data_IF_708061799836
#
_entry.id   IF_708061799836
#
_cell.length_a   1.000
_cell.length_b   1.000
_cell.length_c   1.000
_cell.angle_alpha   90.00
_cell.angle_beta   90.00
_cell.angle_gamma   90.00
#
_symmetry.space_group_name_H-M   'P 1'
#
loop_
_entity.id
_entity.type
_entity.pdbx_description
1 polymer ?
#
# COMPACT_ATOMS: atom_id res chain seq x y z
N UNK A 1 -0.25 14.17 4.64
CA UNK A 1 -1.31 15.13 3.33
C UNK A 1 -1.75 13.88 2.36
N UNK A 2 -1.51 13.20 1.68
CA UNK A 2 -2.09 12.26 1.22
C UNK A 2 -3.03 11.43 1.92
N UNK A 3 -2.57 10.73 2.55
CA UNK A 3 -3.23 9.48 3.56
C UNK A 3 -4.59 9.98 3.65
N UNK A 4 -4.69 11.39 4.40
CA UNK A 4 -5.65 11.50 4.71
C UNK A 4 -7.06 11.75 3.96
N UNK A 5 -6.79 11.84 2.85
CA UNK A 5 -8.05 11.30 1.56
C UNK A 5 -8.89 10.13 1.96
N UNK A 6 -7.82 9.10 2.32
CA UNK A 6 -8.48 7.74 2.22
C UNK A 6 -9.56 7.63 3.31
N UNK A 7 -9.29 8.46 4.58
CA UNK A 7 -10.05 8.22 5.54
C UNK A 7 -11.38 9.75 5.33
N UNK A 8 -11.86 10.28 4.13
CA UNK A 8 -12.35 10.88 3.83
C UNK A 8 -14.18 9.98 3.64
N UNK A 9 -14.82 10.35 3.79
CA UNK A 9 -15.96 10.07 3.59
C UNK A 9 -16.63 9.72 2.22
N UNK A 10 -16.56 8.29 1.57
CA UNK A 10 -16.95 8.33 -0.20
C UNK A 10 -18.14 8.83 -0.13
N UNK A 11 -18.46 9.62 -1.27
CA UNK A 11 -19.65 10.08 -1.07
C UNK A 11 -20.34 10.76 -3.01
N UNK A 12 -21.26 10.02 -3.42
CA UNK A 12 -22.27 10.62 -4.52
C UNK A 12 -22.97 9.55 -5.03
N UNK A 13 -23.75 9.62 -5.64
CA UNK A 13 -24.79 8.53 -6.89
C UNK A 13 -23.58 8.50 -7.82
N UNK A 14 -23.40 7.07 -7.44
CA UNK A 14 -22.74 6.58 -8.59
C UNK A 14 -21.74 6.01 -8.49
N UNK A 15 -21.01 5.89 -7.10
CA UNK A 15 -19.76 5.12 -6.85
C UNK A 15 -20.37 3.59 -6.10
N UNK A 16 -19.51 2.86 -6.35
CA UNK A 16 -19.35 1.17 -6.11
C UNK A 16 -19.90 1.63 -4.47
N UNK A 17 -20.96 0.25 -4.57
CA UNK A 17 -21.53 -0.19 -3.38
C UNK A 17 -20.79 -0.37 -2.54
N UNK A 18 -19.47 -1.29 -2.86
CA UNK A 18 -18.66 -1.92 -1.42
C UNK A 18 -17.57 -0.71 -0.86
N UNK A 19 -17.38 0.66 -1.43
CA UNK A 19 -17.16 1.74 -0.86
C UNK A 19 -17.72 2.37 0.24
N UNK A 20 -19.25 2.51 0.31
CA UNK A 20 -20.01 2.13 0.95
C UNK A 20 -20.51 2.22 2.45
N UNK A 21 -19.17 1.17 2.47
CA UNK A 21 -19.32 -0.06 3.64
C UNK A 21 -18.63 0.28 4.64
N UNK A 22 -19.16 0.12 6.12
CA UNK A 22 -17.91 -0.18 7.08
C UNK A 22 -16.74 -0.71 7.05
N UNK A 23 -16.99 -1.89 6.83
CA UNK A 23 -15.64 -2.54 6.39
C UNK A 23 -14.95 -1.90 4.82
N UNK A 24 -15.20 -0.94 4.29
CA UNK A 24 -14.13 -0.70 3.13
C UNK A 24 -13.72 0.76 3.79
N UNK A 25 -14.74 1.42 5.06
CA UNK A 25 -13.85 2.39 5.70
C UNK A 25 -12.80 2.03 6.69
N UNK A 26 -13.36 1.05 7.37
CA UNK A 26 -12.20 0.47 8.24
C UNK A 26 -10.75 -0.32 7.32
N UNK A 27 -11.22 -0.60 6.21
CA UNK A 27 -9.78 -1.15 5.26
C UNK A 27 -9.00 -0.03 5.01
N UNK A 28 -9.88 1.07 4.37
CA UNK A 28 -9.15 2.53 4.11
C UNK A 28 -8.20 2.67 5.63
N UNK A 29 -8.68 2.97 6.72
CA UNK A 29 -7.93 3.70 8.14
C UNK A 29 -6.85 2.24 8.32
N UNK A 30 -6.90 1.00 7.96
CA UNK A 30 -5.87 -0.09 8.00
C UNK A 30 -4.85 0.48 7.26
N UNK A 31 -5.06 0.65 5.74
CA UNK A 31 -4.11 1.21 4.48
C UNK A 31 -3.33 2.82 4.95
N UNK A 32 -3.86 3.09 6.21
CA UNK A 32 -3.37 4.58 6.42
C UNK A 32 -2.27 4.32 7.64
N UNK A 33 -3.19 3.54 8.41
CA UNK A 33 -2.24 3.02 9.44
C UNK A 33 -0.97 2.09 8.76
N UNK A 34 -1.22 1.74 8.59
CA UNK A 34 0.17 0.76 8.13
C UNK A 34 0.80 1.57 7.05
N UNK A 35 0.59 2.35 6.42
CA UNK A 35 1.29 3.08 5.47
C UNK A 35 1.54 4.42 6.79
N UNK A 36 1.18 4.74 7.82
CA UNK A 36 2.10 5.88 8.71
C UNK A 36 2.93 4.43 9.64
N UNK A 37 3.00 3.83 10.41
CA UNK A 37 3.48 2.17 10.89
C UNK A 37 5.05 2.71 10.20
N UNK A 38 4.66 2.13 8.48
CA UNK A 38 6.14 2.03 8.13
C UNK A 38 6.74 3.09 7.81
N UNK A 39 6.42 4.33 7.81
CA UNK A 39 6.74 5.43 7.69
C UNK A 39 7.42 5.95 9.36
N UNK A 40 6.81 5.56 10.49
CA UNK A 40 7.25 5.87 11.56
C UNK A 40 8.47 5.04 11.77
N UNK A 41 8.50 3.96 11.05
CA UNK A 41 9.97 3.06 11.25
C UNK A 41 10.91 3.65 10.33
N UNK A 42 10.65 3.73 9.11
CA UNK A 42 11.73 4.28 8.35
C UNK A 42 12.03 5.70 8.87
N UNK A 43 11.00 6.36 9.72
CA UNK A 43 11.98 7.69 9.89
C UNK A 43 12.76 7.86 11.39
N UNK A 44 12.34 6.31 12.29
CA UNK A 44 13.51 5.92 13.11
C UNK A 44 15.05 5.85 12.64
N UNK A 45 15.75 6.28 13.24
CA UNK A 45 16.93 6.20 12.82
C UNK A 45 17.78 4.97 13.62
N UNK A 46 17.66 3.88 12.88
CA UNK A 46 17.83 2.53 12.53
C UNK A 46 18.63 1.94 11.17
N UNK A 47 20.10 2.39 11.40
CA UNK A 47 20.74 1.93 10.50
C UNK A 47 20.39 0.18 10.11
N UNK A 48 20.16 -0.10 8.74
CA UNK A 48 19.83 -1.87 8.93
C UNK A 48 21.01 -2.33 8.53
N UNK A 49 21.22 -3.77 9.06
CA UNK A 49 22.84 -4.02 8.79
C UNK A 49 22.21 -4.80 7.20
N UNK A 50 23.55 -4.86 6.33
CA UNK A 50 23.26 -5.71 4.88
C UNK A 50 22.97 -6.49 5.48
N UNK A 51 22.26 -7.75 3.99
CA UNK A 51 22.64 -9.09 4.22
C UNK A 51 22.58 -9.03 1.92
N UNK A 52 23.10 -10.47 2.29
CA UNK A 52 22.86 -11.48 0.69
C UNK A 52 21.83 -11.84 0.32
N UNK A 53 21.00 -11.23 -0.64
CA UNK A 53 19.98 -11.99 -1.45
C UNK A 53 20.23 -13.96 -1.53
N UNK A 54 19.28 -14.62 -1.12
CA UNK A 54 19.47 -16.07 -1.53
C UNK A 54 18.46 -15.91 -2.84
N UNK A 55 19.58 -16.72 -3.58
CA UNK A 55 19.00 -17.13 -4.85
C UNK A 55 18.15 -18.02 -4.95
N UNK A 56 16.32 -17.48 -5.14
CA UNK A 56 15.87 -18.52 -5.41
C UNK A 56 14.99 -18.35 -7.04
N UNK A 57 15.84 -19.33 -8.03
CA UNK A 57 15.31 -19.63 -9.31
C UNK A 57 13.74 -20.11 -9.16
N UNK A 58 13.17 -18.77 -9.31
CA UNK A 58 11.43 -19.41 -9.87
C UNK A 58 11.11 -19.69 -11.37
N UNK A 59 10.99 -20.86 -11.53
CA UNK A 59 10.94 -21.63 -13.15
C UNK A 59 9.23 -20.89 -13.61
N UNK A 60 9.61 -20.28 -14.60
CA UNK A 60 8.24 -19.22 -15.26
C UNK A 60 7.41 -20.35 -15.74
N UNK A 61 6.23 -20.57 -15.08
CA UNK A 61 5.02 -21.26 -15.62
C UNK A 61 4.41 -20.98 -16.87
N UNK A 62 4.23 -21.72 -18.20
CA UNK A 62 3.24 -21.35 -19.07
C UNK A 62 1.77 -20.75 -18.69
N UNK A 63 1.40 -19.38 -19.33
CA UNK A 63 0.99 -18.43 -19.27
C UNK A 63 -0.80 -19.20 -19.67
N UNK A 64 -1.41 -19.52 -19.04
CA UNK A 64 -3.16 -19.83 -19.25
C UNK A 64 -3.48 -19.12 -20.22
N UNK A 65 -4.27 -19.33 -21.13
CA UNK A 65 -5.30 -18.58 -22.10
C UNK A 65 -6.15 -17.52 -21.50
N UNK A 66 -5.65 -16.04 -21.60
CA UNK A 66 -6.39 -15.01 -20.63
C UNK A 66 -8.05 -15.12 -21.07
N UNK A 67 -8.82 -15.40 -20.03
CA UNK A 67 -10.65 -14.88 -20.20
C UNK A 67 -9.84 -12.52 -20.00
N UNK A 68 -10.65 -11.95 -20.65
CA UNK A 68 -10.37 -10.77 -20.74
C UNK A 68 -9.74 -10.39 -19.88
N UNK A 69 -8.73 -9.80 -18.96
CA UNK A 69 -8.30 -9.64 -17.23
C UNK A 69 -8.69 -8.07 -17.17
N UNK A 70 -9.75 -7.91 -16.81
CA UNK A 70 -10.54 -6.80 -16.22
C UNK A 70 -10.11 -6.58 -14.74
N UNK A 71 -8.83 -5.73 -14.46
CA UNK A 71 -8.17 -4.99 -13.53
C UNK A 71 -8.98 -4.23 -13.18
N UNK A 72 -9.21 -3.50 -11.96
CA UNK A 72 -9.88 -2.63 -11.10
C UNK A 72 -8.86 -1.62 -10.43
N UNK A 73 -8.51 -0.05 -10.85
CA UNK A 73 -8.41 0.40 -10.23
C UNK A 73 -8.63 1.68 -8.68
N UNK A 74 -8.51 1.69 -7.66
CA UNK A 74 -9.43 1.32 -6.02
C UNK A 74 -9.35 2.90 -6.20
N UNK A 75 -10.82 3.41 -6.33
CA UNK A 75 -11.47 4.23 -6.96
C UNK A 75 -11.25 5.60 -5.45
N UNK A 76 -9.79 6.23 -5.55
CA UNK A 76 -9.93 7.25 -4.43
C UNK A 76 -8.74 8.13 -5.31
N UNK A 77 -9.57 8.69 -6.21
CA UNK A 77 -8.93 10.16 -7.10
C UNK A 77 -8.58 11.20 -6.19
N UNK A 78 -9.12 11.38 -4.75
CA UNK A 78 -8.36 12.13 -4.13
C UNK A 78 -7.31 12.20 -3.55
N UNK A 79 -6.90 10.88 -3.49
CA UNK A 79 -5.30 9.90 -2.86
C UNK A 79 -4.78 10.46 -4.17
N UNK A 80 -4.74 9.99 -5.42
CA UNK A 80 -3.80 10.37 -6.56
C UNK A 80 -3.43 11.56 -6.33
N UNK A 81 -4.44 11.94 -6.84
CA UNK A 81 -4.22 13.58 -7.12
C UNK A 81 -3.66 14.17 -5.74
N UNK A 82 -3.64 13.59 -4.52
CA UNK A 82 -2.97 14.40 -3.60
C UNK A 82 -1.22 14.23 -3.62
N UNK A 83 -1.19 12.34 -3.89
CA UNK A 83 0.25 11.97 -3.93
C UNK A 83 0.65 13.14 -5.55
N UNK A 84 0.12 12.87 -6.41
CA UNK A 84 0.80 13.83 -8.04
C UNK A 84 1.13 14.94 -7.20
N UNK A 85 0.63 15.75 -6.45
CA UNK A 85 0.91 17.53 -6.03
C UNK A 85 1.99 17.09 -5.13
N UNK A 86 2.17 16.01 -4.45
CA UNK A 86 3.42 15.80 -3.67
C UNK A 86 4.15 15.57 -4.29
N UNK A 87 4.42 14.45 -5.51
CA UNK A 87 5.39 14.03 -5.80
C UNK A 87 6.27 15.46 -6.64
N UNK A 88 5.60 15.83 -7.18
CA UNK A 88 6.03 17.29 -8.00
C UNK A 88 6.76 18.41 -7.38
N UNK A 89 5.80 18.23 -6.23
CA UNK A 89 6.51 19.44 -5.35
C UNK A 89 7.84 18.87 -4.36
N UNK A 90 7.85 17.50 -4.25
CA UNK A 90 9.28 17.22 -4.08
C UNK A 90 10.42 17.11 -5.09
N UNK A 91 9.80 16.83 -6.32
CA UNK A 91 10.74 16.91 -7.45
C UNK A 91 11.52 18.71 -7.66
N UNK A 92 10.38 19.72 -7.67
CA UNK A 92 10.45 21.02 -7.53
C UNK A 92 11.36 21.53 -6.80
N UNK A 93 11.25 21.31 -5.31
CA UNK A 93 11.66 21.51 -4.11
C UNK A 93 13.27 21.02 -4.26
N UNK A 94 13.56 19.82 -4.48
CA UNK A 94 15.07 19.18 -5.04
C UNK A 94 15.84 19.68 -5.73
N UNK A 95 14.80 20.10 -6.88
CA UNK A 95 15.51 20.66 -8.36
C UNK A 95 15.81 22.21 -7.70
N UNK A 96 15.32 22.64 -7.19
CA UNK A 96 15.87 24.40 -6.68
C UNK A 96 16.89 24.03 -5.84
N UNK A 97 16.87 23.60 -4.81
CA UNK A 97 17.85 23.11 -4.14
C UNK A 97 18.93 22.61 -4.44
N UNK A 98 19.09 22.17 -5.73
CA UNK A 98 20.12 21.62 -6.94
C UNK A 98 20.89 20.12 -6.08
N UNK A 99 19.98 19.36 -5.44
CA UNK A 99 20.83 18.19 -4.76
C UNK A 99 19.69 17.01 -5.95
N UNK A 100 19.01 17.17 -6.84
CA UNK A 100 18.33 16.24 -7.69
C UNK A 100 18.88 15.84 -8.77
N UNK A 101 19.36 14.52 -8.45
CA UNK A 101 20.05 13.61 -9.74
C UNK A 101 19.27 13.65 -10.23
N UNK A 102 20.08 13.26 -11.77
CA UNK A 102 19.02 12.66 -13.18
C UNK A 102 18.31 11.37 -12.97
N UNK A 103 18.93 10.58 -11.75
CA UNK A 103 18.05 9.41 -11.72
C UNK A 103 16.91 9.47 -11.30
N UNK A 104 17.21 9.98 -9.65
CA UNK A 104 15.90 10.70 -9.10
C UNK A 104 14.66 11.37 -9.59
N UNK A 105 14.94 12.60 -10.64
CA UNK A 105 14.62 12.90 -11.39
C UNK A 105 13.73 12.09 -12.12
N UNK A 106 14.19 11.36 -13.28
CA UNK A 106 13.48 10.13 -13.76
C UNK A 106 12.54 9.18 -13.10
N UNK A 107 12.79 8.98 -11.96
CA UNK A 107 11.98 8.02 -11.29
C UNK A 107 10.70 8.87 -10.25
N UNK A 108 11.21 10.55 -10.43
CA UNK A 108 9.97 10.89 -9.72
C UNK A 108 9.08 11.47 -10.91
N UNK A 109 9.83 11.74 -11.94
CA UNK A 109 8.63 11.78 -13.11
C UNK A 109 8.14 10.52 -13.85
N UNK A 110 8.29 9.32 -13.87
CA UNK A 110 7.91 8.11 -14.03
C UNK A 110 6.61 7.55 -12.98
N UNK A 111 6.74 8.23 -11.61
CA UNK A 111 6.03 7.94 -10.26
C UNK A 111 4.69 9.06 -10.90
N UNK A 112 5.18 10.38 -11.57
CA UNK A 112 4.08 11.11 -11.72
C UNK A 112 2.87 10.81 -12.73
N UNK A 113 3.53 9.86 -13.60
CA UNK A 113 2.92 9.30 -14.80
C UNK A 113 2.34 8.00 -14.25
N UNK A 114 2.76 7.21 -13.29
CA UNK A 114 1.75 5.96 -12.98
C UNK A 114 1.09 6.67 -11.97
N UNK A 115 1.01 7.28 -11.25
CA UNK A 115 -0.03 8.35 -10.38
C UNK A 115 -1.24 8.69 -11.13
N UNK A 116 -0.62 9.66 -12.14
CA UNK A 116 -1.92 9.88 -12.88
C UNK A 116 -2.79 9.10 -13.96
N UNK A 117 -2.09 7.86 -14.41
CA UNK A 117 -3.09 6.94 -14.73
C UNK A 117 -3.84 5.89 -14.08
N UNK A 118 -3.23 5.96 -12.90
CA UNK A 118 -4.37 5.30 -11.82
C UNK A 118 -5.12 6.26 -11.56
N UNK A 119 -5.47 8.06 -11.66
CA UNK A 119 -6.43 8.51 -11.09
C UNK A 119 -6.87 9.01 -12.46
N UNK A 120 -6.63 8.78 -13.52
CA UNK A 120 -7.60 8.35 -14.83
C UNK A 120 -8.40 7.84 -15.14
N UNK A 121 -8.04 6.36 -14.37
CA UNK A 121 -8.86 4.95 -14.61
C UNK A 121 -10.10 4.90 -13.56
N UNK A 122 -9.41 5.48 -12.22
CA UNK A 122 -10.38 5.83 -10.89
C UNK A 122 -11.24 6.54 -11.61
N UNK A 123 -11.31 8.17 -12.23
CA UNK A 123 -12.22 8.87 -12.34
C UNK A 123 -12.90 7.97 -13.44
N UNK A 124 -12.49 7.76 -14.52
CA UNK A 124 -13.84 6.75 -15.87
C UNK A 124 -14.35 5.80 -15.08
N UNK A 125 -13.48 4.61 -13.99
CA UNK A 125 -14.67 3.83 -13.73
C UNK A 125 -15.21 4.13 -12.56
N UNK A 126 -15.70 5.67 -11.92
CA UNK A 126 -16.56 6.32 -10.91
C UNK A 126 -17.09 6.74 -11.74
N UNK A 127 -16.91 7.19 -13.06
CA UNK A 127 -18.06 7.57 -14.18
C UNK A 127 -18.53 6.72 -15.00
N UNK A 128 -18.78 5.19 -14.46
CA UNK A 128 -19.31 3.69 -15.05
C UNK A 128 -18.79 4.20 -16.69
N UNK A 129 -17.57 4.76 -17.05
CA UNK A 129 -16.83 4.73 -18.46
C UNK A 129 -16.24 3.36 -18.47
N UNK A 130 -16.51 2.86 -19.71
CA UNK A 130 -15.84 1.60 -20.65
C UNK A 130 -14.14 2.33 -20.40
N UNK A 131 -13.71 1.52 -19.93
CA UNK A 131 -12.44 1.01 -19.95
C UNK A 131 -11.41 0.99 -21.63
N UNK A 132 -10.15 1.89 -22.10
CA UNK A 132 -9.61 1.31 -23.07
C UNK A 132 -8.97 0.51 -23.18
N UNK A 133 -8.72 -0.25 -24.06
CA UNK A 133 -7.39 -1.51 -24.30
C UNK A 133 -6.06 -1.07 -23.34
N UNK A 134 -5.43 -0.10 -23.72
CA UNK A 134 -4.09 0.84 -23.06
C UNK A 134 -4.66 0.86 -21.42
N UNK A 135 -5.71 1.02 -20.92
CA UNK A 135 -5.93 1.17 -19.46
C UNK A 135 -5.98 0.04 -18.63
N UNK A 136 -6.31 -0.87 -19.27
CA UNK A 136 -6.27 -2.66 -18.83
C UNK A 136 -4.63 -3.28 -19.03
N UNK A 137 -4.35 -3.11 -20.63
CA UNK A 137 -2.58 -3.07 -20.78
C UNK A 137 -2.01 -2.21 -19.26
N UNK A 138 -2.15 -1.04 -18.93
CA UNK A 138 -1.48 -0.59 -17.88
C UNK A 138 -1.56 -0.97 -16.50
N UNK A 139 -2.89 -1.84 -16.01
CA UNK A 139 -3.23 -2.25 -14.86
C UNK A 139 -2.43 -3.42 -15.25
N UNK A 140 -2.58 -4.36 -15.84
CA UNK A 140 -2.07 -5.39 -16.15
C UNK A 140 -0.47 -5.75 -15.55
N UNK A 141 0.20 -4.36 -16.54
CA UNK A 141 1.59 -4.36 -16.42
C UNK A 141 2.17 -3.60 -14.71
N UNK A 142 1.03 -2.90 -14.27
CA UNK A 142 1.20 -2.29 -13.08
C UNK A 142 2.28 -2.12 -11.85
N UNK A 143 2.42 -3.64 -11.70
CA UNK A 143 3.23 -4.10 -10.79
C UNK A 143 4.74 -3.99 -11.48
N UNK A 144 5.35 -4.06 -12.96
CA UNK A 144 6.29 -3.75 -13.39
C UNK A 144 6.69 -2.00 -13.59
N UNK A 145 5.67 -1.49 -13.59
CA UNK A 145 5.52 0.05 -13.75
C UNK A 145 6.06 0.75 -12.44
N UNK A 146 5.70 -0.06 -11.34
CA UNK A 146 5.69 0.45 -10.09
C UNK A 146 7.71 -0.25 -9.50
N UNK A 147 7.96 -1.24 -10.22
CA UNK A 147 9.05 -1.91 -9.38
C UNK A 147 10.30 -1.23 -9.94
N UNK A 148 10.00 -1.11 -11.25
CA UNK A 148 11.31 -0.17 -12.18
C UNK A 148 11.27 1.36 -11.21
N UNK A 149 10.41 2.07 -10.45
CA UNK A 149 10.36 3.09 -9.89
C UNK A 149 10.93 3.18 -8.60
N UNK A 150 11.16 2.25 -7.84
CA UNK A 150 10.98 1.76 -6.45
C UNK A 150 12.52 1.05 -6.39
N UNK A 151 13.21 -0.10 -7.26
CA UNK A 151 14.37 -0.41 -6.89
C UNK A 151 15.93 0.55 -7.29
N UNK A 152 15.07 1.69 -8.31
CA UNK A 152 16.64 1.97 -8.62
C UNK A 152 17.42 1.16 -9.99
N UNK A 153 18.64 1.72 -9.49
CA UNK A 153 19.93 0.79 -9.22
C UNK A 153 20.22 -0.58 -8.88
N UNK A 154 19.18 -0.90 -7.68
CA UNK A 154 19.53 -1.95 -6.56
C UNK A 154 18.68 -2.58 -6.71
N UNK A 155 18.97 -4.04 -5.83
CA UNK A 155 18.19 -5.34 -5.64
C UNK A 155 17.37 -5.32 -4.25
N UNK A 156 16.78 -3.84 -3.82
CA UNK A 156 16.44 -3.52 -2.12
C UNK A 156 15.46 -4.53 -2.29
N UNK A 157 15.59 -5.49 -1.43
CA UNK A 157 14.40 -6.52 -1.21
C UNK A 157 13.29 -5.68 -0.21
N UNK A 158 12.36 -5.34 -0.59
CA UNK A 158 11.48 -4.32 0.40
C UNK A 158 11.02 -5.32 1.17
N UNK A 159 10.86 -5.12 2.41
CA UNK A 159 9.87 -6.31 2.88
C UNK A 159 8.78 -5.34 3.64
N UNK A 160 7.65 -5.99 3.95
CA UNK A 160 6.45 -5.08 4.35
C UNK A 160 5.99 -5.73 6.08
N UNK A 161 6.88 -6.71 6.59
CA UNK A 161 6.75 -6.87 7.43
C UNK A 161 7.22 -5.81 8.55
N UNK A 162 7.13 -4.75 9.60
CA UNK A 162 7.67 -4.03 9.73
C UNK A 162 7.29 -3.32 11.41
N UNK A 163 8.13 -3.28 12.19
CA UNK A 163 7.73 -2.77 13.74
C UNK A 163 8.67 -1.64 14.09
N UNK A 164 7.66 -1.02 14.62
CA UNK A 164 8.17 0.56 15.42
C UNK A 164 7.74 1.28 17.06
N UNK A 165 8.83 1.42 18.01
CA UNK A 165 7.90 1.96 19.03
C UNK A 165 7.71 3.64 18.33
N UNK A 166 6.13 3.43 18.89
CA UNK A 166 5.74 5.39 18.72
C UNK A 166 5.40 5.96 19.82
N UNK A 167 5.87 5.10 21.32
CA UNK A 167 5.79 5.76 22.36
C UNK A 167 6.07 5.02 23.87
N UNK A 168 6.64 6.24 24.71
CA UNK A 168 6.72 5.01 25.79
C UNK A 168 6.46 5.48 26.72
N UNK A 169 5.81 5.36 27.58
CA UNK A 169 4.60 5.11 29.05
C UNK A 169 5.52 4.47 30.03
N UNK A 170 6.36 5.13 30.81
CA UNK A 170 7.69 5.39 32.25
C UNK A 170 7.02 4.56 33.20
N UNK A 171 5.49 4.96 33.38
CA UNK A 171 4.65 4.63 35.13
C UNK A 171 4.45 2.93 34.80
N UNK A 172 4.34 2.83 33.34
CA UNK A 172 3.94 1.54 33.57
C UNK A 172 4.90 0.64 32.78
N UNK A 173 6.04 1.06 32.57
CA UNK A 173 7.21 0.34 31.90
C UNK A 173 6.55 -0.27 30.53
N UNK A 174 5.66 0.24 29.68
CA UNK A 174 5.25 -0.16 28.42
C UNK A 174 6.14 0.81 27.00
N UNK A 175 5.97 0.25 25.72
CA UNK A 175 6.17 1.05 24.78
C UNK A 175 4.59 0.39 24.12
N UNK A 176 4.68 1.74 23.34
CA UNK A 176 3.43 1.24 22.24
C UNK A 176 4.34 1.26 21.37
N UNK A 177 4.17 -0.24 20.22
CA UNK A 177 4.44 -0.59 18.93
C UNK A 177 3.17 -0.50 18.13
N UNK A 178 3.37 0.35 17.05
CA UNK A 178 2.70 -0.20 15.82
C UNK A 178 3.41 -0.96 14.66
N UNK A 179 2.74 -1.79 13.89
CA UNK A 179 3.89 -2.99 13.03
C UNK A 179 2.73 -3.05 11.99
N UNK A 180 3.61 -3.61 10.73
CA UNK A 180 2.48 -4.47 9.28
C UNK A 180 3.11 -5.59 9.69
N UNK A 181 2.53 -6.60 9.25
CA UNK A 181 2.23 -8.07 9.04
C UNK A 181 2.38 -8.57 8.06
N UNK A 182 2.36 -9.41 7.24
CA UNK A 182 2.38 -9.76 6.04
C UNK A 182 0.94 -9.47 5.21
N UNK A 183 1.19 -9.22 3.81
CA UNK A 183 0.23 -9.10 2.92
C UNK A 183 -0.87 -10.18 2.80
N UNK A 184 -1.99 -9.18 3.22
CA UNK A 184 -3.22 -10.28 3.03
C UNK A 184 -4.17 -9.91 1.54
N UNK A 185 -4.59 -10.96 1.18
CA UNK A 185 -5.57 -11.03 0.29
C UNK A 185 -7.15 -10.12 0.37
N UNK A 186 -7.30 -9.06 0.06
CA UNK A 186 -8.91 -8.18 -0.33
C UNK A 186 -9.66 -8.65 -1.45
N UNK A 187 -10.85 -9.37 -1.28
CA UNK A 187 -11.83 -9.69 -1.96
C UNK A 187 -13.07 -8.52 -2.05
N UNK A 188 -12.93 -7.96 -3.61
CA UNK A 188 -13.75 -6.73 -3.36
C UNK A 188 -15.28 -7.22 -4.87
N UNK A 189 -16.68 -7.39 -4.64
CA UNK A 189 -17.05 -7.79 -5.91
C UNK A 189 -17.78 -6.35 -6.25
N UNK A 190 -17.51 -6.17 -7.45
CA UNK A 190 -17.92 -4.63 -7.76
C UNK A 190 -18.94 -4.59 -9.44
N UNK A 191 -19.27 -3.91 -9.99
CA UNK A 191 -20.73 -4.38 -10.75
C UNK A 191 -19.42 -3.06 -11.75
N UNK A 192 -19.76 -3.82 -13.06
CA UNK A 192 -19.41 -3.25 -14.66
C UNK A 192 -20.30 -2.27 -14.96
N UNK A 193 -19.96 -1.45 -16.06
CA UNK A 193 -21.00 -0.78 -16.37
C UNK A 193 -21.78 -1.85 -17.62
N UNK A 194 -22.05 -2.50 -18.31
CA UNK A 194 -22.16 -3.56 -18.81
C UNK A 194 -23.25 -4.13 -17.50
N UNK A 195 -22.94 -4.59 -16.74
CA UNK A 195 -24.23 -4.96 -15.21
C UNK A 195 -23.29 -6.21 -15.28
N UNK A 196 -22.04 -6.08 -15.58
CA UNK A 196 -21.65 -8.13 -14.89
C UNK A 196 -21.27 -7.43 -13.22
N UNK A 197 -21.68 -8.73 -12.65
CA UNK A 197 -20.85 -8.56 -11.46
C UNK A 197 -19.10 -9.05 -11.22
N UNK A 198 -18.47 -8.98 -10.87
CA UNK A 198 -16.78 -9.41 -10.63
C UNK A 198 -16.80 -8.92 -9.93
N UNK A 199 -15.50 -10.41 -8.86
CA UNK A 199 -14.25 -10.40 -8.24
C UNK A 199 -13.21 -9.57 -8.08
N UNK A 200 -13.14 -8.67 -7.39
CA UNK A 200 -11.33 -7.90 -7.41
C UNK A 200 -10.86 -8.72 -6.84
N UNK A 201 -9.56 -9.33 -6.84
CA UNK A 201 -8.86 -9.22 -6.00
C UNK A 201 -7.24 -9.08 -5.69
N UNK A 202 -6.77 -8.11 -4.69
CA UNK A 202 -5.87 -6.89 -4.55
C UNK A 202 -4.91 -7.53 -3.23
N UNK A 203 -3.60 -6.70 -2.87
CA UNK A 203 -3.35 -6.91 -1.25
C UNK A 203 -3.96 -6.00 -0.45
N UNK A 204 -3.88 -5.85 0.43
CA UNK A 204 -3.66 -5.45 1.75
C UNK A 204 -2.63 -5.21 2.57
N UNK A 205 -2.70 -4.08 3.07
CA UNK A 205 -1.97 -4.16 4.63
C UNK A 205 -2.56 -4.86 5.58
N UNK A 206 -1.31 -5.62 6.64
CA UNK A 206 -2.11 -6.34 8.09
C UNK A 206 -1.54 -5.08 8.92
N UNK A 207 -2.23 -4.30 9.86
CA UNK A 207 -2.08 -3.23 10.62
C UNK A 207 -1.77 -3.95 12.42
N UNK A 208 -0.99 -3.77 12.94
CA UNK A 208 -1.20 -4.13 14.01
C UNK A 208 -0.89 -2.85 15.36
N UNK A 209 -1.38 -2.93 16.23
CA UNK A 209 -1.14 -1.83 17.58
C UNK A 209 -1.16 -2.11 18.37
N UNK A 210 0.09 -2.46 19.39
CA UNK A 210 0.08 -3.42 20.86
C UNK A 210 1.21 -2.94 21.72
N UNK A 211 1.05 -3.35 23.01
CA UNK A 211 2.13 -2.33 24.62
C UNK A 211 3.06 -3.83 23.97
N UNK A 212 4.26 -3.86 24.47
CA UNK A 212 5.79 -4.85 24.67
C UNK A 212 6.10 -3.89 25.96
N UNK A 213 6.74 -4.65 26.59
CA UNK A 213 7.23 -4.08 28.11
C UNK A 213 8.98 -3.41 27.42
N UNK A 214 9.41 -2.37 28.02
CA UNK A 214 10.60 -1.12 27.58
C UNK A 214 11.67 -2.34 27.28
N UNK A 215 11.48 -2.99 28.36
CA UNK A 215 12.77 -4.12 28.35
C UNK A 215 12.76 -5.00 26.87
N UNK A 216 11.53 -5.28 26.36
CA UNK A 216 11.83 -5.92 25.32
C UNK A 216 10.91 -5.59 24.02
N UNK A 217 11.24 -3.90 24.07
CA UNK A 217 11.41 -3.32 22.23
C UNK A 217 11.38 -4.56 21.36
N UNK A 218 10.77 -4.46 20.33
CA UNK A 218 10.65 -5.68 19.11
C UNK A 218 11.86 -4.84 18.03
N UNK A 219 12.56 -5.66 17.55
CA UNK A 219 13.14 -5.51 16.64
C UNK A 219 12.75 -6.23 15.40
N UNK A 220 12.52 -5.71 14.12
CA UNK A 220 12.24 -6.01 12.68
C UNK A 220 12.48 -7.93 12.83
N UNK A 221 13.54 -8.50 13.08
CA UNK A 221 13.76 -9.65 12.98
C UNK A 221 12.94 -10.37 14.27
N UNK A 222 12.92 -9.95 15.59
CA UNK A 222 11.70 -10.20 16.34
C UNK A 222 10.54 -10.66 16.08
N UNK A 223 9.95 -9.22 15.28
CA UNK A 223 8.70 -9.47 14.89
C UNK A 223 8.65 -10.14 14.02
N UNK A 224 9.33 -10.86 12.92
CA UNK A 224 8.54 -11.46 11.88
C UNK A 224 9.08 -12.74 12.22
N UNK A 225 9.59 -13.39 13.53
CA UNK A 225 9.93 -14.36 14.00
C UNK A 225 8.15 -14.57 15.03
N UNK A 226 7.47 -13.68 15.48
CA UNK A 226 6.43 -13.79 15.90
C UNK A 226 5.30 -13.47 15.32
N UNK A 227 5.58 -13.37 14.46
CA UNK A 227 4.73 -13.57 12.71
C UNK A 227 4.91 -14.85 12.46
N UNK A 228 5.90 -15.61 12.47
CA UNK A 228 6.31 -16.90 11.94
C UNK A 228 6.37 -17.64 12.52
N UNK A 229 5.73 -17.68 13.96
CA UNK A 229 5.39 -18.66 15.30
C UNK A 229 3.82 -18.65 15.24
N UNK A 230 3.22 -18.21 15.09
CA UNK A 230 1.81 -17.84 15.11
C UNK A 230 1.10 -16.69 16.09
N UNK A 231 2.54 -16.03 17.12
CA UNK A 231 2.58 -15.53 18.55
C UNK A 231 2.28 -13.67 18.06
N UNK A 232 2.20 -13.29 17.15
CA UNK A 232 1.41 -12.04 17.13
C UNK A 232 0.27 -11.98 17.93
N UNK A 233 0.04 -10.72 17.88
CA UNK A 233 -1.22 -10.00 18.78
C UNK A 233 -1.94 -9.72 18.19
N UNK A 234 -3.02 -9.95 18.28
CA UNK A 234 -4.21 -10.23 17.59
C UNK A 234 -4.33 -8.66 17.46
N UNK A 235 -4.94 -8.45 16.06
CA UNK A 235 -5.15 -7.02 15.03
C UNK A 235 -6.45 -6.02 15.61
N UNK A 236 -6.03 -5.12 15.83
CA UNK A 236 -6.97 -4.07 16.52
C UNK A 236 -9.02 -4.99 15.92
N UNK A 237 -9.49 -4.90 17.37
CA UNK A 237 -11.02 -5.29 16.81
C UNK A 237 -11.47 -4.81 15.67
N UNK A 238 -11.69 -3.44 15.16
CA UNK A 238 -12.10 -2.53 14.57
C UNK A 238 -11.62 -2.98 13.19
N UNK A 239 -10.65 -3.63 12.77
CA UNK A 239 -10.47 -4.55 11.91
C UNK A 239 -11.34 -6.62 11.22
N UNK A 240 -11.96 -6.27 12.50
CA UNK A 240 -13.14 -7.41 11.79
C UNK A 240 -14.19 -7.29 11.17
N UNK A 241 -14.68 -5.87 10.68
CA UNK A 241 -15.52 -5.58 10.10
C UNK A 241 -14.89 -5.88 8.11
N UNK A 242 -13.85 -6.00 8.24
CA UNK A 242 -13.54 -6.93 6.55
C UNK A 242 -12.58 -7.91 6.24
N UNK A 243 -11.91 -8.11 7.81
CA UNK A 243 -11.11 -9.19 7.78
C UNK A 243 -11.47 -10.27 8.76
N UNK A 244 -11.49 -11.66 8.34
CA UNK A 244 -11.64 -12.73 9.23
C UNK A 244 -10.45 -13.07 9.36
N UNK A 245 -10.49 -13.64 11.10
CA UNK A 245 -9.22 -14.26 11.73
C UNK A 245 -9.73 -15.82 12.12
#
# INVERSE_FOLDING_TARGET
>A
YALKSLTSEPGGKGWPTFTQTDAWKDKQLNAALGSWAALRHDTILYVKQSYTPGIHATSAQPVPKEFPVVGYVEPVPEFYARLIALTRMTEKGLADQKVLDEDSKSRLAALDQVLTRLLDISVKELGNQKLAQEDYDFIKDFAANINSIVTGSGDATQKTTLVADVHTVQNTNQALEEATGYIRLLLVAYKLPEGHILVGAGPVYSYYEFKQPISNRLTDEKWREMLGSGQAPQLPEWTKTFASF
#
